data_IF_174387803203
#
_entry.id   IF_174387803203
#
_cell.length_a   1.000
_cell.length_b   1.000
_cell.length_c   1.000
_cell.angle_alpha   90.00
_cell.angle_beta   90.00
_cell.angle_gamma   90.00
#
_symmetry.space_group_name_H-M   'P 1'
#
loop_
_entity.id
_entity.type
_entity.pdbx_description
1 polymer ?
#
# COMPACT_ATOMS: atom_id res chain seq x y z
N UNK A 1 -11.71 -36.04 -28.42
CA UNK A 1 -10.57 -35.03 -27.22
C UNK A 1 -11.21 -35.35 -25.96
N UNK A 2 -10.44 -35.93 -25.00
CA UNK A 2 -10.83 -35.83 -23.55
C UNK A 2 -9.38 -35.15 -22.96
N UNK A 3 -9.97 -33.68 -22.42
CA UNK A 3 -9.20 -32.62 -21.58
C UNK A 3 -8.43 -33.26 -20.55
N UNK A 4 -7.65 -33.58 -19.89
CA UNK A 4 -7.20 -34.05 -18.80
C UNK A 4 -7.02 -32.99 -17.89
N UNK A 5 -7.75 -33.17 -16.48
CA UNK A 5 -7.70 -32.25 -15.61
C UNK A 5 -6.15 -31.36 -14.91
N UNK A 6 -5.03 -31.59 -15.83
CA UNK A 6 -3.88 -31.24 -15.39
C UNK A 6 -3.12 -29.82 -15.97
N UNK A 7 -4.06 -29.03 -16.67
CA UNK A 7 -4.24 -27.81 -16.92
C UNK A 7 -4.63 -27.11 -15.77
N UNK A 8 -4.91 -27.14 -14.60
CA UNK A 8 -4.91 -26.43 -13.64
C UNK A 8 -4.02 -25.37 -13.69
N UNK A 9 -3.75 -24.09 -14.68
CA UNK A 9 -3.82 -23.04 -14.36
C UNK A 9 -3.11 -22.49 -13.32
N UNK A 10 -1.26 -22.71 -12.72
CA UNK A 10 -1.07 -21.99 -11.95
C UNK A 10 -0.98 -20.68 -12.25
N UNK A 11 -2.20 -19.98 -12.04
CA UNK A 11 -2.57 -19.10 -11.37
C UNK A 11 -1.44 -18.14 -11.01
N UNK A 12 -0.37 -17.90 -11.53
CA UNK A 12 0.85 -17.33 -10.97
C UNK A 12 -0.25 -16.03 -9.77
N UNK A 13 0.31 -15.97 -8.56
CA UNK A 13 0.03 -14.78 -7.87
C UNK A 13 -0.05 -13.59 -8.64
N UNK A 14 -1.03 -13.14 -8.87
CA UNK A 14 -1.07 -12.14 -10.01
C UNK A 14 0.16 -10.56 -9.76
N UNK A 15 0.83 -10.24 -10.53
CA UNK A 15 1.59 -9.35 -10.30
C UNK A 15 1.22 -8.24 -9.72
N UNK A 16 1.27 -8.37 -8.59
CA UNK A 16 0.84 -7.14 -7.46
C UNK A 16 1.59 -5.63 -8.20
N UNK A 17 0.44 -4.42 -9.01
CA UNK A 17 0.92 -3.61 -9.47
C UNK A 17 2.03 -2.44 -8.49
N UNK A 18 3.15 -2.53 -8.68
CA UNK A 18 4.04 -1.64 -7.92
C UNK A 18 3.98 -1.03 -8.53
N UNK A 19 3.96 0.32 -7.84
CA UNK A 19 4.53 1.66 -8.75
C UNK A 19 6.25 1.38 -8.40
N UNK A 20 6.67 1.22 -9.77
CA UNK A 20 7.66 0.25 -9.64
C UNK A 20 9.15 1.37 -9.01
N UNK A 21 8.78 2.20 -9.41
CA UNK A 21 10.06 3.40 -8.91
C UNK A 21 9.50 3.70 -7.51
N UNK A 22 8.81 3.47 -6.82
CA UNK A 22 8.53 3.80 -5.57
C UNK A 22 8.10 2.16 -4.61
N UNK A 23 8.32 1.14 -5.27
CA UNK A 23 7.78 -0.30 -5.05
C UNK A 23 6.76 -0.39 -4.11
N UNK A 24 5.49 0.60 -3.70
CA UNK A 24 4.76 0.58 -3.47
C UNK A 24 3.20 -0.33 -4.55
N UNK A 25 2.76 -1.14 -3.43
CA UNK A 25 1.51 -1.36 -3.93
C UNK A 25 0.32 -0.61 -3.53
N UNK A 26 -0.71 -0.19 -4.41
CA UNK A 26 -2.05 0.27 -4.33
C UNK A 26 -2.20 0.26 -2.36
N UNK A 27 -2.58 -1.23 -1.25
CA UNK A 27 -2.90 -1.08 -0.31
C UNK A 27 -1.61 0.04 1.02
N UNK A 28 -0.63 -0.15 0.38
CA UNK A 28 -0.05 0.61 0.53
C UNK A 28 0.00 2.22 0.65
N UNK A 29 -0.51 2.27 -0.19
CA UNK A 29 -0.33 3.54 -0.95
C UNK A 29 -1.91 4.22 -0.01
N UNK A 30 -2.80 3.48 0.03
CA UNK A 30 -3.92 4.17 0.67
C UNK A 30 -3.86 3.83 2.29
N UNK A 31 -3.06 3.08 2.60
CA UNK A 31 -2.41 3.08 4.20
C UNK A 31 -1.50 4.87 4.39
N UNK A 32 -1.02 4.77 3.69
CA UNK A 32 -0.23 6.31 3.62
C UNK A 32 -1.27 7.19 3.34
N UNK A 33 -1.30 7.38 2.40
CA UNK A 33 -2.78 8.54 2.38
C UNK A 33 -3.68 8.45 3.38
N UNK A 34 -4.52 7.52 3.94
CA UNK A 34 -5.01 7.50 5.39
C UNK A 34 -4.32 8.23 7.01
N UNK A 35 -2.64 7.84 6.86
CA UNK A 35 -2.20 8.19 7.85
C UNK A 35 -1.80 9.78 7.48
N UNK A 36 -1.58 10.38 6.32
CA UNK A 36 -1.41 11.49 5.90
C UNK A 36 -2.45 12.67 6.81
N UNK A 37 -4.13 11.78 6.42
CA UNK A 37 -5.28 12.48 6.55
C UNK A 37 -5.36 12.91 8.61
N UNK A 38 -5.28 11.44 9.07
CA UNK A 38 -5.42 11.20 10.17
C UNK A 38 -4.24 11.54 11.03
N UNK A 39 -2.93 12.03 10.50
CA UNK A 39 -2.08 12.83 11.06
C UNK A 39 -1.09 10.96 12.06
N UNK A 40 -1.41 9.47 12.04
CA UNK A 40 -1.00 8.67 12.48
C UNK A 40 -1.51 7.68 11.58
N UNK A 41 -1.22 5.83 11.89
CA UNK A 41 -1.90 4.86 11.37
C UNK A 41 -1.45 4.15 12.77
N UNK A 42 -2.34 3.37 12.84
CA UNK A 42 -2.14 2.07 13.99
C UNK A 42 -2.47 0.51 13.27
N UNK A 43 -2.22 -0.59 14.40
CA UNK A 43 -2.31 -1.84 13.90
C UNK A 43 -3.67 -1.98 13.56
N UNK A 44 -4.59 -1.38 14.09
CA UNK A 44 -5.92 -1.66 13.42
C UNK A 44 -6.87 -0.75 12.76
N UNK A 45 -6.26 0.06 12.43
CA UNK A 45 -6.81 1.07 11.73
C UNK A 45 -6.27 -0.28 10.07
N UNK A 46 -4.73 -0.30 9.95
CA UNK A 46 -5.04 -1.49 9.25
C UNK A 46 -5.34 -2.67 9.19
N UNK A 47 -5.57 -2.82 10.05
CA UNK A 47 -6.62 -4.50 10.47
C UNK A 47 -7.90 -4.26 9.70
N UNK A 48 -8.65 -2.76 9.81
CA UNK A 48 -9.87 -2.47 9.91
C UNK A 48 -10.02 -2.25 8.16
N UNK A 49 -8.87 -1.65 7.54
CA UNK A 49 -8.62 -1.78 5.85
C UNK A 49 -8.72 -3.02 4.84
N UNK A 50 -8.12 -3.84 5.64
CA UNK A 50 -8.40 -5.15 4.85
C UNK A 50 -9.27 -6.44 5.30
N UNK A 51 -10.28 -5.69 6.06
CA UNK A 51 -11.53 -6.63 6.22
C UNK A 51 -10.79 -7.83 7.43
N UNK A 52 -9.70 -7.26 8.11
CA UNK A 52 -9.02 -8.75 8.61
C UNK A 52 -9.25 -8.92 10.27
N UNK A 53 -9.73 -10.05 10.26
CA UNK A 53 -10.06 -10.43 11.69
C UNK A 53 -8.66 -9.46 12.81
N UNK A 54 -9.22 -9.47 14.03
CA UNK A 54 -8.18 -8.69 15.30
C UNK A 54 -7.11 -9.24 15.27
N UNK A 55 -6.94 -10.98 14.91
CA UNK A 55 -5.51 -11.56 14.98
C UNK A 55 -4.52 -11.76 14.19
N UNK A 56 -4.85 -11.11 12.62
CA UNK A 56 -4.13 -10.71 11.35
C UNK A 56 -2.71 -10.84 11.49
N UNK A 57 -2.28 -12.05 11.29
CA UNK A 57 -0.47 -11.90 10.71
C UNK A 57 -0.43 -10.81 9.53
N UNK A 58 -1.14 -11.03 8.87
CA UNK A 58 -0.79 -10.14 7.82
C UNK A 58 -1.13 -8.76 7.66
N UNK A 59 -1.66 -8.08 8.55
CA UNK A 59 -1.81 -6.42 8.96
C UNK A 59 -0.51 -6.48 9.91
N UNK A 60 -0.27 -7.43 10.78
CA UNK A 60 1.10 -7.08 11.42
C UNK A 60 2.12 -6.77 11.05
N UNK A 61 2.69 -7.45 9.57
CA UNK A 61 3.45 -7.82 8.74
C UNK A 61 3.63 -6.79 7.85
N UNK A 62 2.50 -6.04 7.18
CA UNK A 62 2.49 -5.25 6.86
C UNK A 62 2.82 -4.07 7.41
N UNK A 63 2.61 -3.82 8.37
CA UNK A 63 2.91 -2.61 9.45
C UNK A 63 4.35 -2.60 9.18
N UNK A 64 5.08 -3.91 9.83
CA UNK A 64 6.43 -3.89 10.31
C UNK A 64 7.46 -4.07 9.01
N UNK A 65 6.84 -4.25 7.86
CA UNK A 65 7.37 -4.08 6.42
C UNK A 65 7.58 -2.34 5.87
N UNK A 66 6.28 -1.46 6.24
CA UNK A 66 6.55 -0.46 6.05
C UNK A 66 7.56 0.74 7.16
N UNK A 67 7.30 0.01 7.98
CA UNK A 67 8.71 0.68 9.26
C UNK A 67 9.74 0.45 8.98
N UNK A 68 10.14 -0.89 8.55
CA UNK A 68 11.53 -1.53 7.68
C UNK A 68 11.78 -1.06 6.54
N UNK A 69 11.01 -0.27 5.58
CA UNK A 69 10.96 0.29 4.87
C UNK A 69 10.95 1.41 4.58
N UNK A 70 11.29 2.10 6.01
CA UNK A 70 11.57 3.32 6.64
C UNK A 70 9.88 4.20 5.86
N UNK A 71 9.00 4.28 5.90
CA UNK A 71 8.10 4.77 5.32
C UNK A 71 6.85 5.18 6.34
N UNK A 72 6.79 4.10 7.94
CA UNK A 72 6.42 4.77 8.59
C UNK A 72 7.32 4.88 10.22
N UNK A 73 7.55 5.69 11.20
CA UNK A 73 7.60 5.49 12.28
C UNK A 73 7.25 5.37 13.59
N UNK A 74 7.38 4.60 14.67
CA UNK A 74 6.58 4.69 15.58
C UNK A 74 7.10 5.61 16.57
N UNK A 75 6.02 6.54 17.65
CA UNK A 75 5.99 7.44 18.12
C UNK A 75 5.28 7.45 19.82
N UNK A 76 5.06 6.03 19.71
CA UNK A 76 4.24 5.59 21.27
C UNK A 76 2.44 5.43 20.75
N UNK A 77 2.11 4.42 21.87
CA UNK A 77 0.93 4.21 22.00
C UNK A 77 0.38 3.24 20.85
N UNK A 78 1.17 2.47 20.33
CA UNK A 78 0.92 1.83 19.00
C UNK A 78 0.86 2.50 17.96
N UNK A 79 1.00 3.62 18.08
CA UNK A 79 1.13 5.13 16.56
C UNK A 79 1.90 4.89 15.88
N UNK A 80 2.29 5.06 14.75
CA UNK A 80 2.94 5.17 13.15
C UNK A 80 2.64 6.48 13.13
N UNK A 81 3.49 7.24 12.37
CA UNK A 81 3.44 8.17 11.86
C UNK A 81 4.36 8.51 10.39
N UNK A 82 3.83 9.11 9.32
CA UNK A 82 4.94 9.05 8.09
C UNK A 82 6.14 10.00 8.58
N UNK A 83 6.98 9.38 7.69
CA UNK A 83 8.39 9.57 7.60
C UNK A 83 8.50 10.85 6.29
N UNK A 84 9.40 11.42 6.49
CA UNK A 84 9.60 12.30 5.08
C UNK A 84 9.90 11.60 4.02
N UNK A 85 10.47 10.27 3.74
CA UNK A 85 10.31 9.61 2.74
C UNK A 85 9.33 9.09 2.26
N UNK A 86 8.01 8.36 3.04
CA UNK A 86 6.89 8.67 2.89
C UNK A 86 6.16 9.57 2.22
N UNK A 87 6.15 10.97 2.86
CA UNK A 87 5.24 12.28 2.66
C UNK A 87 5.66 12.60 0.86
N UNK A 88 6.92 12.52 0.83
CA UNK A 88 7.66 12.76 -0.78
C UNK A 88 7.23 11.47 -1.40
N UNK A 89 6.95 10.52 -0.87
CA UNK A 89 6.63 9.39 -2.09
C UNK A 89 5.13 9.81 -2.64
N UNK A 90 4.09 10.44 -1.58
CA UNK A 90 3.15 10.77 -1.77
C UNK A 90 2.78 11.88 -2.53
N UNK A 91 3.69 13.25 -2.76
CA UNK A 91 3.79 13.86 -3.33
C UNK A 91 3.92 13.48 -4.85
N UNK A 92 4.86 12.89 -4.89
CA UNK A 92 5.90 12.65 -6.36
C UNK A 92 4.36 11.88 -6.86
N UNK A 93 3.77 11.12 -6.34
CA UNK A 93 2.35 10.21 -6.86
C UNK A 93 1.52 10.94 -6.93
N UNK A 94 0.97 12.22 -6.24
CA UNK A 94 0.12 13.31 -6.52
C UNK A 94 0.24 14.36 -7.74
N UNK A 95 1.71 14.22 -7.51
CA UNK A 95 2.52 15.56 -8.92
C UNK A 95 2.17 14.26 -10.57
N UNK A 96 1.94 13.31 -10.28
CA UNK A 96 2.22 12.13 -11.33
C UNK A 96 1.28 12.29 -12.14
N UNK A 97 -0.08 11.78 -10.80
CA UNK A 97 -1.62 12.10 -11.13
C UNK A 97 -1.84 13.00 -11.80
N UNK A 98 -1.63 14.26 -11.55
CA UNK A 98 -2.56 15.89 -11.70
C UNK A 98 -1.73 16.01 -13.18
N UNK A 99 -0.64 15.90 -13.55
CA UNK A 99 0.49 15.70 -14.74
C UNK A 99 -0.74 14.83 -15.91
N UNK A 100 -0.85 13.59 -15.72
CA UNK A 100 -1.50 13.05 -16.25
C UNK A 100 -3.10 13.48 -16.47
N UNK A 101 -3.43 13.86 -15.36
CA UNK A 101 -5.33 14.55 -15.92
C UNK A 101 -5.12 15.86 -16.78
N UNK A 102 -4.13 16.99 -16.38
CA UNK A 102 -4.23 17.91 -17.13
C UNK A 102 -3.97 17.86 -18.91
N UNK A 103 -2.44 16.66 -19.27
CA UNK A 103 -2.67 15.94 -20.37
C UNK A 103 -3.76 15.50 -21.06
N UNK A 104 -4.63 15.01 -20.75
CA UNK A 104 -6.07 14.27 -20.85
C UNK A 104 -7.08 15.42 -21.27
N UNK A 105 -7.33 16.18 -20.53
CA UNK A 105 -8.26 17.25 -20.56
C UNK A 105 -7.93 19.19 -21.59
N UNK A 106 -6.54 18.81 -22.14
CA UNK A 106 -5.87 19.56 -23.30
C UNK A 106 -6.32 19.46 -24.35
N UNK A 107 -7.48 19.00 -24.58
CA UNK A 107 -7.68 18.47 -26.10
C UNK A 107 -9.63 18.13 -26.15
#
# INVERSE_FOLDING_TARGET
MRFTESELVHVERGDTQKFDYLNLDVRTFIILCKAKVEGYTTLNSIRRLYEKHKRSKSAKHRLYSLVKNGYLRPVGDGKFVLTKKALSALDTITQAANLTWENKNSF
#
